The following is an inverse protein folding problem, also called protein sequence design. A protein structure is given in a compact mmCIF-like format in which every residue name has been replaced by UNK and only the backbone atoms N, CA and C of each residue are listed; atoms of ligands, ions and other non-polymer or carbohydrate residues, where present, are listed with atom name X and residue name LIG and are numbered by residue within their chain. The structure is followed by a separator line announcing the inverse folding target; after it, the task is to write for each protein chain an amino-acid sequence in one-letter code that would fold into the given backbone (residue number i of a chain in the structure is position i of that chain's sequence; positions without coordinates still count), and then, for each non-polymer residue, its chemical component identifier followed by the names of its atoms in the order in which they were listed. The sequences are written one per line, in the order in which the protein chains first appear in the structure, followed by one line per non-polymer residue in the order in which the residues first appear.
data_IF_848559044020
#
_entry.id   IF_848559044020
#
_cell.length_a   1.000
_cell.length_b   1.000
_cell.length_c   1.000
_cell.angle_alpha   90.00
_cell.angle_beta   90.00
_cell.angle_gamma   90.00
#
_symmetry.space_group_name_H-M   'P 1'
#
loop_
_entity.id
_entity.type
_entity.pdbx_description
1 polymer ?
#
# COMPACT_ATOMS: atom_id res chain seq x y z
N UNK A 1 -5.08 3.16 2.02
CA UNK A 1 -4.54 4.29 2.33
C UNK A 1 -3.78 5.34 1.81
N UNK A 2 -3.94 6.49 1.73
CA UNK A 2 -3.65 7.29 1.19
C UNK A 2 -2.96 8.61 1.53
N UNK A 3 -1.90 9.14 1.38
CA UNK A 3 -0.69 10.62 1.65
C UNK A 3 -1.72 11.25 1.95
N UNK A 4 -1.69 12.27 2.67
CA UNK A 4 -2.05 13.52 2.61
C UNK A 4 -1.05 14.38 1.63
N UNK A 5 -0.01 14.61 1.20
CA UNK A 5 0.33 14.91 0.62
C UNK A 5 -0.01 13.90 -1.24
N UNK A 6 -0.76 14.92 -2.33
CA UNK A 6 -0.62 14.29 -3.43
C UNK A 6 0.83 14.48 -4.25
N UNK A 7 0.26 13.05 -4.18
CA UNK A 7 1.91 12.14 -4.98
C UNK A 7 1.18 11.15 -6.26
N UNK A 8 1.05 11.69 -7.20
CA UNK A 8 0.45 10.67 -8.69
C UNK A 8 0.90 9.17 -8.57
N UNK A 9 2.49 8.74 -8.80
CA UNK A 9 2.64 7.62 -9.11
C UNK A 9 3.64 7.28 -8.02
N UNK A 10 4.27 6.16 -7.60
CA UNK A 10 5.38 5.35 -7.33
C UNK A 10 6.55 6.34 -8.05
N UNK A 11 6.61 6.66 -9.12
CA UNK A 11 7.74 7.24 -9.84
C UNK A 11 7.74 8.67 -9.24
N UNK A 12 6.86 9.16 -8.66
CA UNK A 12 6.76 10.46 -8.38
C UNK A 12 7.17 10.53 -7.13
N UNK A 13 8.03 9.53 -6.29
CA UNK A 13 8.15 9.52 -5.13
C UNK A 13 10.03 10.02 -4.83
N UNK A 14 9.61 11.52 -4.12
CA UNK A 14 11.22 11.99 -4.43
C UNK A 14 11.94 11.20 -2.77
N UNK A 15 13.23 11.74 -2.14
CA UNK A 15 14.21 11.41 -0.94
C UNK A 15 13.27 11.98 -0.14
N UNK A 16 12.49 13.08 0.12
CA UNK A 16 12.00 13.83 1.05
C UNK A 16 10.64 13.30 1.52
N UNK A 17 10.32 12.18 0.75
CA UNK A 17 8.65 11.58 0.72
C UNK A 17 8.83 10.37 1.38
N UNK A 18 10.22 9.45 1.91
CA UNK A 18 10.37 8.57 2.36
C UNK A 18 9.88 8.41 3.91
N UNK A 19 9.84 9.62 4.51
CA UNK A 19 9.21 9.42 5.93
C UNK A 19 8.21 8.88 5.92
N UNK A 20 7.17 9.65 5.20
CA UNK A 20 5.92 9.86 4.54
C UNK A 20 5.48 8.65 4.21
N UNK A 21 6.11 7.92 3.32
CA UNK A 21 6.00 6.90 2.16
C UNK A 21 5.83 5.37 3.71
N UNK A 22 7.23 5.70 4.56
CA UNK A 22 7.87 4.32 5.68
C UNK A 22 6.12 5.08 6.74
N UNK A 23 5.83 5.52 7.17
CA UNK A 23 4.94 6.26 7.82
C UNK A 23 3.27 5.31 7.41
N UNK A 24 3.02 5.08 5.97
CA UNK A 24 1.71 4.59 5.45
C UNK A 24 1.78 2.92 5.97
N UNK A 25 2.87 2.35 6.28
CA UNK A 25 3.48 1.03 6.21
C UNK A 25 3.17 0.60 7.69
N UNK A 26 3.46 1.57 8.83
CA UNK A 26 3.68 1.96 9.91
C UNK A 26 2.27 1.78 10.57
N UNK A 27 1.23 2.64 9.59
CA UNK A 27 -0.07 2.71 9.68
C UNK A 27 -0.89 1.47 9.21
N UNK A 28 -0.56 0.91 8.33
CA UNK A 28 -0.96 -0.68 7.84
C UNK A 28 -0.50 -1.68 8.63
N UNK A 29 0.26 -1.84 9.03
CA UNK A 29 1.10 -2.78 10.39
C UNK A 29 -0.11 -2.95 11.35
N UNK A 30 -0.21 -1.34 11.92
CA UNK A 30 -1.34 -0.92 12.77
C UNK A 30 -3.05 -1.63 12.54
N UNK A 31 -3.06 -1.37 11.72
CA UNK A 31 -4.55 -1.29 10.77
C UNK A 31 -4.74 -2.94 10.55
N UNK A 32 -3.79 -3.71 10.47
CA UNK A 32 -3.83 -5.12 9.98
C UNK A 32 -4.08 -5.66 11.55
N UNK A 33 -3.39 -4.97 12.47
CA UNK A 33 -3.48 -5.69 13.90
C UNK A 33 -5.11 -5.90 14.53
N UNK A 34 -4.87 -4.40 14.04
CA UNK A 34 -6.97 -3.87 14.24
C UNK A 34 -7.96 -4.87 13.79
N UNK A 35 -7.64 -5.30 12.60
CA UNK A 35 -8.57 -5.89 11.94
C UNK A 35 -8.84 -6.98 12.34
N UNK A 36 -7.60 -7.70 13.01
CA UNK A 36 -7.42 -9.25 13.16
C UNK A 36 -6.35 -9.69 12.03
N UNK A 37 -6.27 -9.57 11.16
CA UNK A 37 -5.35 -10.09 9.94
C UNK A 37 -3.88 -10.58 10.11
N UNK A 38 -3.15 -10.09 11.06
CA UNK A 38 -2.05 -9.61 11.38
C UNK A 38 -1.17 -11.27 11.52
N UNK A 39 -1.60 -12.07 12.38
CA UNK A 39 -1.32 -13.44 12.65
C UNK A 39 -1.34 -14.18 11.11
N UNK A 40 -2.22 -14.58 10.95
CA UNK A 40 -2.64 -14.75 9.84
C UNK A 40 -1.74 -14.04 8.12
N UNK A 41 -1.69 -13.30 8.48
CA UNK A 41 -0.75 -12.54 7.37
C UNK A 41 -1.44 -11.73 6.05
N UNK A 42 -0.74 -11.07 5.52
CA UNK A 42 -1.66 -9.97 4.49
C UNK A 42 -0.53 -9.05 3.92
N UNK A 43 -1.69 -8.43 2.48
CA UNK A 43 -0.67 -8.43 1.52
C UNK A 43 -0.88 -6.84 1.48
N UNK A 44 0.50 -6.09 0.78
CA UNK A 44 0.46 -4.63 0.43
C UNK A 44 0.91 -4.33 -0.50
N UNK A 45 -0.20 -3.72 -1.47
CA UNK A 45 0.23 -3.27 -2.58
C UNK A 45 0.42 -2.10 -2.96
N UNK A 46 1.42 -1.58 -3.28
CA UNK A 46 1.24 -0.15 -4.71
C UNK A 46 1.08 -0.47 -6.44
N UNK A 47 0.14 0.35 -6.67
CA UNK A 47 -0.01 -0.28 -8.48
C UNK A 47 0.51 1.14 -8.88
N UNK A 48 1.53 1.30 -9.63
CA UNK A 48 2.58 2.32 -10.81
C UNK A 48 1.60 2.74 -12.23
N UNK A 49 0.92 3.13 -12.35
CA UNK A 49 0.86 3.30 -14.26
C UNK A 49 -0.15 2.15 -14.57
N UNK A 50 0.19 2.00 -15.98
CA UNK A 50 -1.18 1.12 -16.84
C UNK A 50 -1.11 -0.44 -16.64
N UNK A 51 0.34 -1.09 -16.28
CA UNK A 51 1.03 -2.34 -16.19
C UNK A 51 0.58 -2.08 -14.55
N UNK A 52 0.66 -1.63 -13.68
CA UNK A 52 0.55 -2.08 -12.55
C UNK A 52 -1.00 -1.89 -11.99
N UNK A 53 -2.11 -1.89 -13.02
CA UNK A 53 -3.25 -1.16 -13.10
C UNK A 53 -3.95 -0.10 -11.64
N UNK A 54 -3.16 1.12 -11.99
CA UNK A 54 -3.14 2.01 -11.36
C UNK A 54 -4.84 2.62 -11.93
N UNK A 55 -5.74 3.10 -11.11
CA UNK A 55 -6.91 3.69 -11.79
C UNK A 55 -7.21 4.82 -11.12
N UNK A 56 -6.56 5.62 -10.21
CA UNK A 56 -6.52 6.71 -9.75
C UNK A 56 -5.31 7.45 -8.98
N UNK A 57 -4.46 8.34 -9.57
CA UNK A 57 -3.33 9.15 -10.00
C UNK A 57 -3.31 9.89 -8.54
N UNK A 58 -3.40 9.45 -7.42
CA UNK A 58 -3.06 9.56 -6.19
C UNK A 58 -2.63 8.42 -5.56
N UNK A 59 -1.51 7.99 -5.00
CA UNK A 59 -0.64 7.16 -4.50
C UNK A 59 -1.81 6.44 -3.58
N UNK A 60 -2.05 5.25 -3.45
CA UNK A 60 -2.91 4.23 -1.72
C UNK A 60 -2.14 3.48 -1.83
N UNK A 61 -1.86 2.84 -0.60
CA UNK A 61 -1.34 1.49 -0.54
C UNK A 61 -2.59 0.49 -0.21
N UNK A 62 -2.50 -0.70 -1.20
CA UNK A 62 -3.84 -1.35 -0.79
C UNK A 62 -3.16 -2.42 0.79
N UNK A 63 -4.03 -2.77 1.28
CA UNK A 63 -4.24 -3.67 2.39
C UNK A 63 -4.98 -4.52 2.40
N UNK A 64 -4.41 -5.91 1.90
CA UNK A 64 -5.46 -7.21 1.82
C UNK A 64 -5.51 -8.15 2.69
N UNK A 65 -6.74 -8.69 3.32
CA UNK A 65 -6.28 -10.10 4.28
C UNK A 65 -7.63 -10.46 4.17
N UNK A 66 -7.69 -11.74 5.29
CA UNK A 66 -9.24 -12.29 5.39
C UNK A 66 -9.00 -13.63 4.77
N UNK A 67 -7.79 -13.84 3.60
CA UNK A 67 -7.77 -15.03 3.07
C UNK A 67 -6.48 -15.45 2.91
N UNK A 68 -6.05 -17.07 2.28
CA UNK A 68 -4.97 -17.39 1.35
C UNK A 68 -4.76 -16.55 0.35
N UNK A 69 -3.80 -15.92 0.39
CA UNK A 69 -3.55 -15.02 -0.90
C UNK A 69 -2.41 -16.11 -1.98
N UNK A 70 -2.42 -16.27 -3.28
CA UNK A 70 -2.34 -16.58 -4.43
C UNK A 70 -0.41 -16.24 -4.58
N UNK A 71 0.22 -17.02 -5.31
CA UNK A 71 1.48 -17.07 -5.85
C UNK A 71 1.69 -17.63 -7.25
N UNK A 72 2.19 -16.42 -8.14
CA UNK A 72 2.89 -15.24 -8.23
C UNK A 72 1.74 -14.49 -7.90
N UNK A 73 1.78 -12.80 -7.56
CA UNK A 73 0.62 -11.94 -7.18
C UNK A 73 -0.17 -11.41 -7.86
N UNK A 74 0.08 -11.74 -9.52
CA UNK A 74 -1.04 -10.87 -10.66
C UNK A 74 -1.31 -12.24 -11.86
#
# INVERSE_FOLDING_TARGET
MIPKKEIRTINDIDDIDKDLIGELFIVAKDLAKKEGISDDGYRTVFNCNDHGAQTVYHIHLHVLGGRQMNWPPG
#
